data_IF_056654765472
#
_entry.id   IF_056654765472
#
_cell.length_a   1.000
_cell.length_b   1.000
_cell.length_c   1.000
_cell.angle_alpha   90.00
_cell.angle_beta   90.00
_cell.angle_gamma   90.00
#
_symmetry.space_group_name_H-M   'P 1'
#
loop_
_entity.id
_entity.type
_entity.pdbx_description
1 polymer ?
#
# COMPACT_ATOMS: atom_id res chain seq x y z
N UNK A 1 -11.65 16.27 -0.20
CA UNK A 1 -11.15 14.92 -0.09
C UNK A 1 -9.81 15.16 -0.03
N UNK A 2 -8.77 14.86 0.92
CA UNK A 2 -7.10 14.60 0.76
C UNK A 2 -6.96 13.61 -0.04
N UNK A 3 -6.44 14.31 -1.39
CA UNK A 3 -5.48 12.75 -1.93
C UNK A 3 -4.73 11.94 -1.54
N UNK A 4 -4.75 10.91 -1.23
CA UNK A 4 -3.38 10.11 -0.70
C UNK A 4 -2.38 9.76 -1.55
N UNK A 5 -1.38 10.99 -1.63
CA UNK A 5 -0.28 11.27 -2.39
C UNK A 5 0.61 10.24 -2.51
N UNK A 6 1.03 9.23 -0.79
CA UNK A 6 2.02 9.04 -0.98
C UNK A 6 2.08 7.69 0.34
N UNK A 7 1.98 6.42 0.26
CA UNK A 7 2.04 5.76 1.77
C UNK A 7 3.05 4.94 1.33
N UNK A 8 3.67 4.81 3.20
CA UNK A 8 5.32 4.14 3.47
C UNK A 8 4.89 2.81 4.03
N UNK A 9 4.73 1.71 3.82
CA UNK A 9 4.68 0.39 4.39
C UNK A 9 6.33 -0.05 4.74
N UNK A 10 6.47 -0.54 5.93
CA UNK A 10 7.74 -1.39 6.84
C UNK A 10 7.31 -2.83 5.83
N UNK A 11 7.88 -3.05 4.83
CA UNK A 11 7.58 -4.12 3.99
C UNK A 11 8.62 -5.14 4.88
N UNK A 12 8.56 -6.18 5.50
CA UNK A 12 9.42 -7.17 5.10
C UNK A 12 9.24 -8.83 4.99
N UNK A 13 8.97 -9.32 3.56
CA UNK A 13 8.52 -9.70 2.29
C UNK A 13 7.99 -10.71 2.62
N UNK A 14 6.74 -10.78 4.07
CA UNK A 14 6.09 -11.77 4.23
C UNK A 14 4.64 -11.73 3.27
N UNK A 15 4.18 -12.79 3.40
CA UNK A 15 2.64 -12.80 2.43
C UNK A 15 1.67 -11.87 2.85
N UNK A 16 1.58 -11.69 4.49
CA UNK A 16 0.75 -10.62 5.19
C UNK A 16 1.00 -9.19 4.46
N UNK A 17 2.56 -8.60 4.74
CA UNK A 17 3.06 -7.03 3.98
C UNK A 17 2.97 -7.24 2.06
N UNK A 18 2.77 -8.60 2.01
CA UNK A 18 2.72 -8.60 0.27
C UNK A 18 1.24 -8.18 -0.12
N UNK A 19 0.41 -8.86 0.54
CA UNK A 19 -0.90 -8.64 0.05
C UNK A 19 -1.27 -7.19 0.89
N UNK A 20 -0.85 -6.50 1.69
CA UNK A 20 -1.19 -5.13 2.51
C UNK A 20 -1.03 -3.99 0.99
N UNK A 21 0.39 -4.84 0.62
CA UNK A 21 1.07 -3.69 -0.47
C UNK A 21 0.48 -3.42 -1.44
N UNK A 22 -0.53 -4.84 -2.32
CA UNK A 22 -1.03 -4.75 -3.12
C UNK A 22 -2.24 -3.96 -3.07
N UNK A 23 -3.34 -4.19 -1.86
CA UNK A 23 -4.77 -3.65 -1.87
C UNK A 23 -4.37 -1.87 -1.43
N UNK A 24 -3.65 -1.82 -0.89
CA UNK A 24 -2.86 -0.36 -0.96
C UNK A 24 -2.98 0.24 -2.14
N UNK A 25 -2.16 -0.08 -2.94
CA UNK A 25 -2.27 0.08 -4.60
C UNK A 25 -3.83 0.23 -5.21
N UNK A 26 -4.31 -0.98 -4.76
CA UNK A 26 -5.93 -1.13 -5.70
C UNK A 26 -6.16 -0.12 -5.00
N UNK A 27 -6.47 0.12 -3.74
CA UNK A 27 -7.74 1.15 -3.27
C UNK A 27 -7.32 2.57 -3.12
N UNK A 28 -6.08 2.95 -3.37
CA UNK A 28 -5.50 4.69 -3.03
C UNK A 28 -4.61 4.30 -4.55
N UNK A 29 -5.02 3.82 -5.41
CA UNK A 29 -4.80 3.93 -6.93
C UNK A 29 -2.92 4.68 -6.68
N UNK A 30 -2.44 4.73 -5.91
CA UNK A 30 -0.77 5.08 -5.85
C UNK A 30 0.35 4.04 -5.76
N UNK A 31 1.28 4.32 -6.20
CA UNK A 31 2.57 3.74 -6.44
C UNK A 31 3.45 4.16 -5.06
#
# INVERSE_FOLDING_TARGET
MSDVKKVVLAYSGGLDTSVILKWLQDTYNCE
#
